data_IF_041739919287
#
_entry.id   IF_041739919287
#
_cell.length_a   1.000
_cell.length_b   1.000
_cell.length_c   1.000
_cell.angle_alpha   90.00
_cell.angle_beta   90.00
_cell.angle_gamma   90.00
#
_symmetry.space_group_name_H-M   'P 1'
#
loop_
_entity.id
_entity.type
_entity.pdbx_description
1 polymer ?
#
# COMPACT_ATOMS: atom_id res chain seq x y z
N UNK A 1 -16.08 29.22 -6.08
CA UNK A 1 -16.32 27.92 -6.67
C UNK A 1 -15.50 26.68 -5.95
N UNK A 2 -16.71 26.03 -4.98
CA UNK A 2 -15.92 25.16 -4.00
C UNK A 2 -14.94 24.00 -4.92
N UNK A 3 -13.87 23.58 -4.68
CA UNK A 3 -12.95 22.44 -4.93
C UNK A 3 -13.18 21.26 -4.03
N UNK A 4 -13.71 20.35 -4.30
CA UNK A 4 -13.89 19.50 -3.67
C UNK A 4 -12.63 17.98 -4.04
N UNK A 5 -11.72 18.28 -4.98
CA UNK A 5 -10.69 17.28 -4.98
C UNK A 5 -10.02 17.03 -4.19
N UNK A 6 -9.35 18.11 -2.89
CA UNK A 6 -8.96 18.04 -2.25
C UNK A 6 -10.00 17.16 -0.66
N UNK A 7 -10.95 16.76 -0.74
CA UNK A 7 -11.96 16.51 0.25
C UNK A 7 -11.78 14.68 -0.47
N UNK A 8 -12.17 14.23 -1.71
CA UNK A 8 -11.85 13.33 -2.51
C UNK A 8 -10.88 12.32 -2.41
N UNK A 9 -9.76 13.13 -2.79
CA UNK A 9 -8.43 12.95 -2.40
C UNK A 9 -8.01 12.65 -0.94
N UNK A 10 -8.30 13.47 0.24
CA UNK A 10 -8.33 12.68 1.47
C UNK A 10 -8.73 11.70 1.70
N UNK A 11 -9.88 11.52 1.61
CA UNK A 11 -10.72 10.07 1.57
C UNK A 11 -10.21 9.14 1.17
N UNK A 12 -9.70 9.45 -0.18
CA UNK A 12 -8.81 8.12 -0.97
C UNK A 12 -7.59 7.50 0.03
N UNK A 13 -6.49 8.47 0.36
CA UNK A 13 -5.69 8.25 1.24
C UNK A 13 -5.98 7.62 2.03
N UNK A 14 -7.22 7.80 3.33
CA UNK A 14 -7.34 7.37 4.42
C UNK A 14 -7.38 6.04 4.27
N UNK A 15 -8.68 5.92 2.66
CA UNK A 15 -9.08 4.14 2.70
C UNK A 15 -7.72 3.59 2.43
N UNK A 16 -7.16 3.61 1.10
CA UNK A 16 -6.04 3.38 0.97
C UNK A 16 -5.09 2.74 1.94
N UNK A 17 -4.58 3.95 3.04
CA UNK A 17 -3.54 3.02 3.75
C UNK A 17 -3.74 2.24 4.64
N UNK A 18 -5.32 2.64 4.98
CA UNK A 18 -5.65 1.20 5.61
C UNK A 18 -5.43 0.01 5.15
N UNK A 19 -6.46 0.04 3.81
CA UNK A 19 -6.38 -1.38 3.00
C UNK A 19 -5.05 -1.65 3.11
N UNK A 20 -4.09 -1.04 2.88
CA UNK A 20 -2.88 -1.40 2.49
C UNK A 20 -1.99 -1.91 3.45
N UNK A 21 -2.38 -1.45 5.46
CA UNK A 21 -1.88 -1.86 6.44
C UNK A 21 -2.49 -3.49 6.29
N UNK A 22 -3.79 -3.63 6.09
CA UNK A 22 -4.26 -4.78 6.04
C UNK A 22 -3.72 -5.90 5.31
N UNK A 23 -3.60 -5.42 3.95
CA UNK A 23 -2.79 -5.97 2.15
C UNK A 23 -1.52 -7.03 3.35
N UNK A 24 -0.54 -5.92 3.61
CA UNK A 24 0.77 -5.99 4.44
C UNK A 24 0.85 -7.02 5.25
N UNK A 25 -0.24 -6.95 6.45
CA UNK A 25 -0.26 -7.76 8.00
C UNK A 25 -0.33 -9.16 7.22
N UNK A 26 -1.85 -9.51 6.15
CA UNK A 26 -2.12 -10.61 5.46
C UNK A 26 -0.78 -11.27 4.87
N UNK A 27 -0.27 -10.26 4.00
CA UNK A 27 0.30 -10.83 3.00
C UNK A 27 1.55 -11.59 3.49
N UNK A 28 2.25 -10.91 4.83
CA UNK A 28 2.77 -11.48 6.08
C UNK A 28 2.74 -12.58 6.86
N UNK A 29 1.56 -12.69 7.02
CA UNK A 29 0.95 -14.08 7.39
C UNK A 29 0.65 -15.33 6.50
N UNK A 30 0.90 -15.36 4.91
CA UNK A 30 0.22 -15.96 4.36
C UNK A 30 1.62 -16.49 3.45
N UNK A 31 2.25 -15.12 2.42
CA UNK A 31 3.52 -15.86 2.07
C UNK A 31 4.70 -15.04 2.91
N UNK A 32 4.47 -14.57 3.99
CA UNK A 32 5.75 -13.87 4.50
C UNK A 32 6.46 -13.06 3.99
N UNK A 33 7.92 -12.55 3.89
CA UNK A 33 8.14 -11.12 3.43
C UNK A 33 8.46 -11.54 1.50
N UNK A 34 8.08 -12.59 1.35
CA UNK A 34 8.29 -13.04 -0.35
C UNK A 34 7.39 -12.44 -1.01
N UNK A 35 6.62 -11.57 -0.38
CA UNK A 35 5.74 -10.98 -1.15
C UNK A 35 6.07 -9.78 -1.81
N UNK A 36 7.44 -9.42 -1.42
CA UNK A 36 7.82 -7.93 -1.18
C UNK A 36 7.66 -7.50 -3.00
N UNK A 37 8.65 -8.22 -3.85
CA UNK A 37 8.58 -7.91 -5.15
C UNK A 37 7.44 -7.32 -5.74
N UNK A 38 6.50 -8.40 -5.52
CA UNK A 38 4.49 -7.99 -6.00
C UNK A 38 4.38 -6.47 -5.72
N UNK A 39 4.66 -6.13 -4.56
CA UNK A 39 4.36 -4.77 -4.15
C UNK A 39 5.34 -3.76 -4.96
N UNK A 40 6.20 -3.68 -5.02
CA UNK A 40 7.00 -3.31 -5.71
C UNK A 40 6.90 -3.11 -7.22
N UNK A 41 6.44 -3.98 -8.07
CA UNK A 41 6.27 -4.18 -9.24
C UNK A 41 4.71 -3.46 -9.19
N UNK A 42 3.85 -3.84 -8.62
CA UNK A 42 2.67 -2.82 -8.67
C UNK A 42 2.78 -1.67 -8.36
N UNK A 43 3.75 -1.20 -7.55
CA UNK A 43 3.93 0.51 -7.45
C UNK A 43 4.52 1.36 -8.42
N UNK A 44 5.27 0.35 -8.86
CA UNK A 44 6.14 1.18 -10.34
C UNK A 44 5.34 1.24 -11.46
N UNK A 45 4.28 0.09 -11.67
CA UNK A 45 2.88 0.26 -12.44
C UNK A 45 2.35 1.48 -12.69
N UNK A 46 1.83 1.60 -11.38
CA UNK A 46 0.44 2.29 -10.87
C UNK A 46 1.19 3.58 -10.84
N UNK A 47 2.39 4.04 -10.73
CA UNK A 47 3.55 5.35 -10.47
C UNK A 47 3.36 5.73 -12.06
N UNK A 48 3.85 4.84 -13.17
CA UNK A 48 3.99 5.14 -14.61
C UNK A 48 2.59 5.10 -15.29
N UNK A 49 1.54 4.69 -14.97
CA UNK A 49 0.13 4.91 -15.58
C UNK A 49 -0.37 6.15 -14.37
N UNK A 50 0.13 6.39 -13.27
CA UNK A 50 -0.63 7.74 -12.79
C UNK A 50 -0.28 8.85 -14.12
N UNK A 51 1.09 9.23 -14.91
CA UNK A 51 1.77 9.76 -15.42
C UNK A 51 1.03 10.21 -16.21
N UNK A 52 0.62 9.31 -17.21
CA UNK A 52 -0.14 8.64 -18.33
C UNK A 52 -1.37 9.19 -18.03
N UNK A 53 -2.30 9.47 -17.24
CA UNK A 53 -3.82 9.54 -17.16
C UNK A 53 -4.07 11.19 -16.69
N UNK A 54 -4.99 11.33 -18.16
CA UNK A 54 -5.21 13.07 -17.87
C UNK A 54 -6.16 13.31 -17.00
N UNK A 55 -6.63 12.24 -16.54
CA UNK A 55 -7.75 12.90 -15.15
C UNK A 55 -7.76 13.05 -13.79
N UNK A 56 -7.22 14.20 -13.01
CA UNK A 56 -6.45 14.48 -11.92
C UNK A 56 -6.75 13.91 -10.57
N UNK A 57 -8.27 13.40 -10.56
CA UNK A 57 -8.49 12.08 -9.64
C UNK A 57 -8.14 10.83 -9.66
N UNK A 58 -8.29 10.05 -11.12
CA UNK A 58 -7.71 9.03 -11.19
C UNK A 58 -5.90 8.98 -10.78
N UNK A 59 -5.35 9.69 -11.72
CA UNK A 59 -4.19 10.13 -11.62
C UNK A 59 -3.54 10.21 -9.96
N UNK A 60 -3.91 11.12 -9.27
CA UNK A 60 -4.14 10.91 -7.73
C UNK A 60 -4.14 9.56 -7.17
N UNK A 61 -5.43 9.35 -7.56
CA UNK A 61 -5.32 7.50 -7.19
C UNK A 61 -4.41 6.62 -6.99
N UNK A 62 -3.63 6.52 -8.66
CA UNK A 62 -3.39 5.77 -8.82
C UNK A 62 -1.80 6.36 -8.19
N UNK A 63 -1.54 7.13 -8.12
CA UNK A 63 -0.09 7.62 -7.23
C UNK A 63 -0.09 7.31 -5.93
N UNK A 64 -1.39 7.74 -5.54
CA UNK A 64 -1.55 7.56 -4.18
C UNK A 64 -1.39 5.88 -3.63
N UNK A 65 -1.58 5.49 -4.35
CA UNK A 65 -2.00 3.62 -4.35
C UNK A 65 -0.53 3.52 -4.66
N UNK A 66 0.22 3.37 -5.49
CA UNK A 66 2.21 3.13 -5.69
C UNK A 66 2.26 3.65 -4.63
N UNK A 67 2.21 4.77 -3.84
CA UNK A 67 3.00 5.28 -2.71
C UNK A 67 2.80 4.40 -1.32
N UNK A 68 1.45 3.70 -1.23
CA UNK A 68 0.91 3.25 -0.43
C UNK A 68 1.53 1.52 -0.25
N UNK A 69 1.82 1.13 -1.42
CA UNK A 69 2.20 -0.29 -1.77
C UNK A 69 3.65 -0.42 -1.45
N UNK A 70 4.57 0.65 -1.71
CA UNK A 70 6.25 1.12 -1.66
C UNK A 70 6.28 1.30 0.20
N UNK A 71 5.29 1.72 0.45
CA UNK A 71 5.05 1.77 2.00
C UNK A 71 5.04 0.97 2.62
N UNK A 72 4.14 0.06 1.91
CA UNK A 72 3.42 -1.27 2.42
C UNK A 72 4.90 -2.08 2.74
N UNK A 73 5.90 -2.48 1.74
CA UNK A 73 6.75 -3.03 1.93
C UNK A 73 7.76 -2.78 2.80
N UNK A 74 7.72 -1.55 3.51
CA UNK A 74 8.82 -0.87 4.69
C UNK A 74 7.86 -1.60 5.69
N UNK A 75 6.44 -1.76 5.45
CA UNK A 75 5.84 -1.97 6.78
C UNK A 75 5.51 -3.51 6.82
N UNK A 76 5.76 -4.15 5.57
CA UNK A 76 5.98 -5.78 5.55
C UNK A 76 7.23 -6.48 6.51
N UNK A 77 8.45 -5.47 5.75
CA UNK A 77 9.96 -6.11 7.17
C UNK A 77 9.90 -5.36 8.35
N UNK A 78 8.87 -4.86 8.86
CA UNK A 78 8.45 -4.16 10.19
C UNK A 78 7.92 -5.27 10.54
N UNK A 79 6.89 -5.63 10.15
CA UNK A 79 5.97 -6.35 10.37
C UNK A 79 6.65 -7.92 10.75
N UNK A 80 7.46 -8.27 10.02
CA UNK A 80 8.45 -9.55 10.43
C UNK A 80 9.09 -9.06 11.50
N UNK A 81 9.87 -8.04 11.61
CA UNK A 81 10.22 -8.14 12.76
C UNK A 81 9.76 -8.04 14.30
N UNK A 82 8.50 -7.81 13.64
CA UNK A 82 7.36 -7.36 15.40
C UNK A 82 6.64 -8.82 15.89
N UNK A 83 7.15 -9.66 14.70
CA UNK A 83 6.72 -11.65 14.40
C UNK A 83 7.88 -12.19 15.18
N UNK A 84 8.65 -11.59 14.91
CA UNK A 84 10.38 -12.65 15.15
C UNK A 84 10.49 -12.22 16.77
N UNK A 85 9.67 -10.67 17.15
CA UNK A 85 9.83 -10.68 18.43
C UNK A 85 8.71 -11.31 19.57
N UNK A 86 7.71 -11.88 18.84
CA UNK A 86 6.82 -12.81 19.41
C UNK A 86 5.90 -11.84 20.09
N UNK A 87 5.45 -10.77 19.31
CA UNK A 87 4.17 -9.77 19.39
C UNK A 87 2.94 -9.85 18.55
N UNK A 88 3.14 -10.79 17.60
CA UNK A 88 2.46 -11.51 17.23
C UNK A 88 2.44 -12.76 16.57
N UNK A 89 1.15 -13.55 16.51
CA UNK A 89 1.21 -15.21 16.06
C UNK A 89 1.92 -15.24 14.76
N UNK A 90 3.41 -16.35 14.36
CA UNK A 90 3.33 -16.46 13.51
C UNK A 90 2.77 -17.44 13.24
N UNK A 91 2.64 -17.61 12.11
CA UNK A 91 2.34 -18.82 11.49
C UNK A 91 2.51 -20.29 11.08
N UNK A 92 2.02 -21.49 12.22
CA UNK A 92 2.76 -22.70 12.92
C UNK A 92 2.48 -23.35 11.18
N UNK A 93 3.49 -23.60 10.86
CA UNK A 93 3.68 -24.51 9.81
C UNK A 93 4.56 -25.59 10.15
#
# INVERSE_FOLDING_TARGET
MFNYYGFIIGLFVLLLTGIGHVAVIKGEYYLGVRIWPIFLIISILSILISTMVKNTILSAFLGILGFTFLWGILELFKQKKRVEKGWFPKKNN
#
